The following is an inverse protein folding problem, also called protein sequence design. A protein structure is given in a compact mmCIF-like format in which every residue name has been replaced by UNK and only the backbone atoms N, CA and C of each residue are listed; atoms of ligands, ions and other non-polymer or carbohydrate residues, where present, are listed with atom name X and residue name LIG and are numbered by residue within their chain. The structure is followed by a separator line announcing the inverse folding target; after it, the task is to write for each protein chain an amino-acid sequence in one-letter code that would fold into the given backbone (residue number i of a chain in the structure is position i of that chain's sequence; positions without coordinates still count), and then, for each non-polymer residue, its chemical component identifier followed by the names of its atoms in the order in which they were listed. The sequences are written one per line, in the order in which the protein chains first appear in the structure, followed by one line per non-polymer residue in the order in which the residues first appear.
data_IF_627864927128
#
_entry.id   IF_627864927128
#
_cell.length_a   1.000
_cell.length_b   1.000
_cell.length_c   1.000
_cell.angle_alpha   90.00
_cell.angle_beta   90.00
_cell.angle_gamma   90.00
#
_symmetry.space_group_name_H-M   'P 1'
#
loop_
_entity.id
_entity.type
_entity.pdbx_description
1 polymer ?
#
# COMPACT_ATOMS: atom_id res chain seq x y z
N UNK A 1 44.52 -14.17 45.98
CA UNK A 1 43.06 -13.50 45.97
C UNK A 1 43.57 -11.83 46.01
N UNK A 2 43.60 -11.37 44.84
CA UNK A 2 43.63 -9.67 44.59
C UNK A 2 42.53 -9.33 45.19
N UNK A 3 42.94 -8.13 46.75
CA UNK A 3 42.08 -7.38 47.14
C UNK A 3 41.88 -6.27 46.97
N UNK A 4 40.68 -5.76 45.60
CA UNK A 4 41.15 -4.55 45.15
C UNK A 4 41.11 -3.22 46.17
N UNK A 5 41.92 -2.35 45.62
CA UNK A 5 41.80 -1.58 46.84
C UNK A 5 40.82 -0.48 46.48
N UNK A 6 40.58 0.28 47.63
CA UNK A 6 39.45 1.17 47.53
C UNK A 6 39.48 2.32 46.84
N UNK A 7 40.60 2.83 46.08
CA UNK A 7 40.74 3.51 44.87
C UNK A 7 40.57 2.93 43.60
N UNK A 8 40.99 1.47 43.28
CA UNK A 8 40.77 0.70 42.19
C UNK A 8 39.49 0.63 42.17
N UNK A 9 38.21 0.52 42.74
CA UNK A 9 36.75 0.55 43.26
C UNK A 9 36.22 1.76 42.87
N UNK A 10 36.75 2.72 42.99
CA UNK A 10 36.01 3.87 43.05
C UNK A 10 36.63 4.55 41.32
N UNK A 11 37.76 4.36 40.73
CA UNK A 11 37.98 4.56 39.87
C UNK A 11 37.03 3.46 38.87
N UNK A 12 37.00 2.44 39.02
CA UNK A 12 36.16 1.46 38.07
C UNK A 12 34.43 1.86 37.91
N UNK A 13 34.03 2.32 39.28
CA UNK A 13 32.99 3.21 39.47
C UNK A 13 32.51 4.61 38.75
N UNK A 14 33.59 4.88 38.64
CA UNK A 14 33.14 6.20 37.77
C UNK A 14 33.58 5.63 36.12
N UNK A 15 34.43 4.95 35.73
CA UNK A 15 34.54 4.68 34.19
C UNK A 15 32.78 3.72 33.34
N UNK A 16 32.91 2.94 34.43
CA UNK A 16 31.20 2.48 34.23
C UNK A 16 30.25 3.45 34.09
N UNK A 17 30.26 4.11 35.26
CA UNK A 17 29.33 5.57 34.87
C UNK A 17 29.36 6.52 34.17
N UNK A 18 30.58 6.68 33.76
CA UNK A 18 30.52 7.54 31.97
C UNK A 18 30.39 6.93 31.23
N UNK A 19 30.36 5.55 31.04
CA UNK A 19 30.30 4.55 29.72
C UNK A 19 28.33 4.49 30.09
N UNK A 20 27.79 4.52 30.98
CA UNK A 20 26.29 4.50 31.21
C UNK A 20 25.63 5.71 30.52
N UNK A 21 26.33 6.58 31.16
CA UNK A 21 26.04 8.44 31.08
C UNK A 21 26.05 8.69 29.60
N UNK A 22 27.17 8.11 28.86
CA UNK A 22 27.45 8.05 27.25
C UNK A 22 26.04 6.87 26.68
N UNK A 23 26.20 5.92 27.09
CA UNK A 23 25.21 5.23 26.35
C UNK A 23 23.52 5.71 25.90
N UNK A 24 23.38 5.95 27.88
CA UNK A 24 21.82 6.51 27.68
C UNK A 24 21.83 7.65 26.76
N UNK A 25 22.74 8.97 26.74
CA UNK A 25 22.61 10.07 25.95
C UNK A 25 22.50 9.59 24.32
N UNK A 26 23.70 8.40 24.18
CA UNK A 26 23.25 8.36 22.65
C UNK A 26 21.69 7.61 22.60
N UNK A 27 21.43 6.82 23.38
CA UNK A 27 20.00 6.18 23.34
C UNK A 27 19.09 7.05 23.62
N UNK A 28 19.40 8.20 24.57
CA UNK A 28 18.15 9.65 24.26
C UNK A 28 18.40 10.34 22.79
N UNK A 29 19.27 10.54 22.26
CA UNK A 29 19.89 11.05 21.52
C UNK A 29 19.20 10.38 20.12
N UNK A 30 19.26 9.16 19.89
CA UNK A 30 18.64 8.51 19.22
C UNK A 30 16.98 8.23 19.10
N UNK A 31 16.56 8.26 20.16
CA UNK A 31 15.37 7.67 20.59
C UNK A 31 14.17 8.91 20.92
N UNK A 32 14.87 10.19 21.31
CA UNK A 32 14.15 11.64 21.67
C UNK A 32 13.92 11.76 19.92
N UNK A 33 12.62 11.66 19.43
CA UNK A 33 12.27 12.61 18.56
C UNK A 33 12.82 13.95 18.71
N UNK A 34 13.53 14.12 16.85
CA UNK A 34 14.21 15.42 17.08
C UNK A 34 12.92 16.16 16.96
N UNK A 35 11.99 16.78 17.93
CA UNK A 35 11.29 18.11 17.45
C UNK A 35 12.07 19.02 16.93
N UNK A 36 11.93 19.00 15.22
CA UNK A 36 12.65 19.51 14.32
C UNK A 36 11.65 20.88 14.75
N UNK A 37 12.35 22.18 14.97
CA UNK A 37 11.35 23.43 15.01
C UNK A 37 10.17 23.53 14.20
N UNK A 38 8.59 23.68 14.11
CA UNK A 38 8.07 23.32 13.53
C UNK A 38 7.54 24.28 11.82
N UNK A 39 8.52 23.48 11.18
CA UNK A 39 8.36 23.82 9.73
C UNK A 39 6.57 23.20 10.02
N UNK A 40 5.46 24.22 9.57
CA UNK A 40 4.87 23.61 9.43
C UNK A 40 4.66 22.77 8.28
N UNK A 41 4.65 21.70 8.33
CA UNK A 41 4.70 20.80 7.16
C UNK A 41 3.04 21.30 7.00
N UNK A 42 2.69 21.78 5.96
CA UNK A 42 1.26 21.80 5.44
C UNK A 42 0.46 19.79 5.45
N UNK A 43 -0.54 19.88 6.13
CA UNK A 43 -1.52 18.71 6.62
C UNK A 43 -1.03 17.69 5.43
N UNK A 44 -0.04 17.09 5.37
CA UNK A 44 0.43 16.20 3.99
C UNK A 44 -0.56 15.37 3.93
N UNK A 45 -1.68 15.43 3.10
CA UNK A 45 -3.01 14.98 2.29
C UNK A 45 -2.33 13.14 2.33
N UNK A 46 -2.74 12.89 3.36
CA UNK A 46 -2.63 10.92 3.75
C UNK A 46 -2.59 10.22 2.27
N UNK A 47 -1.58 9.85 1.52
CA UNK A 47 -1.76 9.64 0.35
C UNK A 47 -2.71 8.27 0.81
N UNK A 48 -4.07 8.05 0.31
CA UNK A 48 -5.02 7.20 -0.08
C UNK A 48 -4.68 5.58 -1.19
N UNK A 49 -4.25 5.00 -0.44
CA UNK A 49 -4.24 3.23 -1.19
C UNK A 49 -5.37 3.67 -2.13
N UNK A 50 -5.06 3.28 -3.45
CA UNK A 50 -5.99 3.06 -4.54
C UNK A 50 -5.49 1.76 -5.55
N UNK A 51 -5.89 1.06 -6.26
CA UNK A 51 -5.88 0.13 -7.02
C UNK A 51 -7.01 -0.24 -8.36
N UNK A 52 -5.98 -0.30 -9.07
CA UNK A 52 -7.61 -0.61 -10.64
C UNK A 52 -6.49 -1.70 -11.38
N UNK A 53 -7.28 -2.89 -11.64
CA UNK A 53 -6.92 -4.20 -12.47
C UNK A 53 -6.48 -3.65 -14.06
N UNK A 54 -4.93 -3.80 -14.65
CA UNK A 54 -5.14 -3.73 -15.32
C UNK A 54 -5.16 -4.98 -16.47
N UNK A 55 -5.04 -6.34 -16.52
CA UNK A 55 -4.91 -7.39 -16.57
C UNK A 55 -5.50 -8.32 -15.49
N UNK A 56 -6.60 -9.28 -15.85
CA UNK A 56 -7.10 -10.03 -15.22
C UNK A 56 -6.10 -11.51 -15.73
N UNK A 57 -6.26 -12.54 -14.76
CA UNK A 57 -6.04 -14.47 -15.47
C UNK A 57 -7.22 -14.69 -16.03
N UNK A 58 -7.36 -15.48 -17.04
CA UNK A 58 -7.80 -15.58 -18.27
C UNK A 58 -7.03 -16.71 -19.06
N UNK A 59 -7.86 -17.43 -20.33
CA UNK A 59 -7.14 -17.99 -21.27
C UNK A 59 -6.17 -17.17 -22.02
N UNK A 60 -5.86 -16.13 -22.29
CA UNK A 60 -4.64 -15.73 -23.14
C UNK A 60 -3.70 -15.25 -21.60
N UNK A 61 -4.13 -15.20 -20.57
CA UNK A 61 -3.24 -14.02 -19.48
C UNK A 61 -3.07 -15.23 -17.92
N UNK A 62 -2.22 -15.73 -17.62
CA UNK A 62 -1.92 -16.59 -16.85
C UNK A 62 -1.43 -15.52 -15.37
N UNK A 63 -1.06 -14.41 -15.53
CA UNK A 63 -0.79 -14.13 -14.35
C UNK A 63 -1.04 -12.53 -14.14
N UNK A 64 -2.33 -12.34 -13.30
CA UNK A 64 -2.97 -10.74 -13.32
C UNK A 64 -1.73 -9.38 -13.19
N UNK A 65 -2.17 -8.31 -13.44
CA UNK A 65 -1.20 -7.07 -13.46
C UNK A 65 -2.43 -6.16 -12.72
N UNK A 66 -2.05 -4.82 -11.57
CA UNK A 66 -2.63 -4.41 -11.27
C UNK A 66 -1.98 -2.64 -11.00
N UNK A 67 -2.35 -2.09 -11.11
CA UNK A 67 -1.62 -0.42 -10.72
C UNK A 67 -1.96 -0.06 -9.35
N UNK A 68 -1.46 0.18 -8.12
CA UNK A 68 -1.25 0.77 -7.16
C UNK A 68 -0.58 1.91 -6.44
N UNK A 69 -1.62 2.73 -6.15
CA UNK A 69 -1.38 4.02 -5.45
C UNK A 69 -0.81 3.88 -4.25
N UNK A 70 0.36 4.07 -3.74
CA UNK A 70 0.53 3.69 -2.20
C UNK A 70 1.68 5.08 -1.86
N UNK A 71 1.92 5.15 -0.13
CA UNK A 71 3.03 5.83 0.38
C UNK A 71 3.60 4.53 0.49
N UNK A 72 5.11 5.74 -0.16
CA UNK A 72 6.13 5.37 0.10
C UNK A 72 7.34 6.23 0.92
N UNK A 73 7.83 6.10 1.45
CA UNK A 73 8.92 7.56 2.12
C UNK A 73 8.15 9.09 1.84
N UNK A 74 6.84 9.05 3.00
CA UNK A 74 6.18 10.22 3.07
C UNK A 74 5.51 10.48 1.30
N UNK A 75 5.79 9.76 0.88
CA UNK A 75 5.32 9.99 -0.91
C UNK A 75 4.72 9.69 -1.85
N UNK A 76 3.37 10.04 -2.79
CA UNK A 76 2.45 8.99 -3.38
C UNK A 76 3.63 8.61 -4.25
N UNK A 77 3.38 6.83 -4.27
CA UNK A 77 4.48 6.43 -5.64
C UNK A 77 2.85 5.61 -6.13
N UNK A 78 3.48 5.30 -7.79
CA UNK A 78 2.66 5.14 -8.19
C UNK A 78 3.15 3.42 -8.85
N UNK A 79 2.82 2.39 -8.57
CA UNK A 79 3.40 1.13 -9.07
C UNK A 79 2.55 -0.29 -10.09
N UNK A 80 3.01 -0.58 -10.72
CA UNK A 80 2.98 -1.69 -11.18
C UNK A 80 3.17 -3.01 -11.17
N UNK A 81 2.08 -3.89 -10.44
CA UNK A 81 2.70 -5.23 -9.30
C UNK A 81 2.17 -5.95 -10.78
N UNK A 82 2.70 -7.86 -11.03
CA UNK A 82 2.89 -8.58 -11.42
C UNK A 82 2.31 -9.34 -10.10
N UNK A 83 1.07 -10.13 -10.09
CA UNK A 83 0.94 -11.31 -9.31
C UNK A 83 1.85 -12.93 -10.01
N UNK A 84 2.51 -13.25 -9.44
CA UNK A 84 3.07 -14.89 -9.16
C UNK A 84 2.35 -15.71 -8.32
N UNK A 85 1.17 -15.77 -9.26
CA UNK A 85 0.30 -16.94 -8.66
C UNK A 85 1.01 -18.50 -8.48
N UNK A 86 2.32 -18.49 -9.09
CA UNK A 86 2.95 -20.14 -9.01
C UNK A 86 3.72 -19.89 -7.73
N UNK A 87 4.52 -18.99 -7.33
CA UNK A 87 5.27 -18.68 -6.47
C UNK A 87 4.65 -17.99 -5.09
N UNK A 88 3.78 -18.55 -4.18
CA UNK A 88 3.11 -18.41 -3.40
C UNK A 88 2.53 -16.95 -3.52
N UNK A 89 1.64 -16.87 -4.48
CA UNK A 89 0.87 -15.26 -5.00
C UNK A 89 2.12 -13.66 -4.70
N UNK A 90 3.60 -14.03 -4.90
CA UNK A 90 4.06 -13.09 -5.01
C UNK A 90 3.79 -12.14 -5.64
N UNK A 91 4.03 -10.83 -5.19
CA UNK A 91 4.14 -9.32 -5.64
C UNK A 91 5.29 -9.14 -6.39
N UNK A 92 5.10 -8.91 -7.65
CA UNK A 92 6.89 -8.75 -8.34
C UNK A 92 6.24 -6.92 -8.94
N UNK A 93 7.20 -6.47 -8.51
CA UNK A 93 7.00 -5.32 -9.12
C UNK A 93 7.82 -5.33 -10.76
N UNK A 94 6.63 -4.47 -11.20
CA UNK A 94 7.48 -4.45 -13.13
C UNK A 94 8.07 -2.93 -12.77
N UNK A 95 7.08 -1.99 -12.77
CA UNK A 95 7.35 -0.29 -12.88
C UNK A 95 7.17 0.22 -11.16
N UNK A 96 7.46 1.58 -10.93
CA UNK A 96 7.56 2.42 -10.24
C UNK A 96 8.11 3.56 -10.83
N UNK A 97 7.24 4.42 -9.94
CA UNK A 97 7.64 5.89 -10.19
C UNK A 97 7.10 6.95 -8.80
N UNK A 98 7.83 8.22 -8.77
CA UNK A 98 6.88 8.91 -7.75
C UNK A 98 6.38 9.90 -8.32
N UNK A 99 5.26 9.96 -8.04
CA UNK A 99 4.23 11.12 -8.12
C UNK A 99 4.28 12.54 -7.40
N UNK A 100 4.30 13.55 -7.95
CA UNK A 100 4.50 14.89 -7.80
C UNK A 100 3.71 15.29 -6.73
N UNK A 101 2.26 15.18 -7.15
CA UNK A 101 0.86 15.25 -6.16
C UNK A 101 0.16 14.13 -5.63
N UNK A 102 -0.29 13.39 -4.85
CA UNK A 102 -0.89 12.79 -4.39
C UNK A 102 -2.35 12.68 -5.12
N UNK A 103 -2.51 11.55 -6.04
CA UNK A 103 -3.93 11.45 -6.82
C UNK A 103 -5.28 11.34 -5.75
N UNK A 104 -6.26 11.67 -6.54
CA UNK A 104 -7.68 11.90 -5.92
C UNK A 104 -8.58 10.07 -6.10
N UNK A 105 -7.84 9.59 -7.57
CA UNK A 105 -8.50 8.62 -8.19
C UNK A 105 -7.55 7.87 -9.42
N UNK A 106 -8.12 6.61 -9.36
CA UNK A 106 -7.53 6.00 -10.57
C UNK A 106 -8.36 4.78 -11.48
N UNK A 107 -7.83 4.64 -12.67
CA UNK A 107 -8.74 4.11 -13.62
C UNK A 107 -7.35 3.43 -14.63
N UNK A 108 -8.41 2.33 -15.09
CA UNK A 108 -7.62 1.59 -16.27
C UNK A 108 -7.77 2.21 -17.28
N UNK A 109 -6.83 1.97 -18.48
CA UNK A 109 -6.99 2.54 -19.80
C UNK A 109 -7.91 1.74 -20.56
N UNK A 110 -9.28 2.31 -21.17
CA UNK A 110 -9.77 1.33 -22.11
C UNK A 110 -9.26 0.59 -23.37
N UNK A 111 -8.31 0.44 -23.82
CA UNK A 111 -7.51 0.21 -25.11
C UNK A 111 -6.62 -0.36 -24.62
N UNK A 112 -5.77 -0.25 -23.74
CA UNK A 112 -4.34 -0.24 -23.48
C UNK A 112 -3.89 -0.51 -21.88
N UNK A 113 -2.92 -1.23 -20.80
CA UNK A 113 -2.65 -1.47 -20.15
C UNK A 113 -1.92 -0.35 -19.40
N UNK A 114 -2.75 1.09 -19.91
CA UNK A 114 -1.78 1.87 -18.70
C UNK A 114 -2.68 2.70 -17.76
N UNK A 115 -3.12 3.33 -17.13
CA UNK A 115 -3.76 4.20 -16.21
C UNK A 115 -3.90 5.45 -15.85
N UNK A 116 -4.96 5.55 -15.78
CA UNK A 116 -5.13 7.35 -15.49
C UNK A 116 -5.42 7.92 -14.15
N UNK A 117 -4.46 8.82 -13.45
CA UNK A 117 -4.35 9.31 -12.24
C UNK A 117 -5.46 10.45 -12.59
N UNK A 118 -6.30 11.06 -11.28
CA UNK A 118 -6.92 12.47 -11.26
C UNK A 118 -5.68 12.80 -9.85
N UNK A 119 -5.54 13.92 -10.07
CA UNK A 119 -5.51 14.96 -9.43
C UNK A 119 -6.17 15.86 -8.60
N UNK A 120 -6.08 16.73 -7.50
CA UNK A 120 -7.73 17.80 -7.09
C UNK A 120 -7.64 18.65 -7.59
N UNK A 121 -6.99 19.18 -8.65
CA UNK A 121 -7.30 20.01 -9.67
C UNK A 121 -7.93 19.31 -11.08
N UNK A 122 -8.79 18.23 -10.92
CA UNK A 122 -9.43 17.57 -11.85
C UNK A 122 -8.86 17.28 -12.96
N UNK A 123 -7.53 17.27 -13.22
CA UNK A 123 -7.01 16.43 -14.62
C UNK A 123 -6.17 15.49 -14.11
N UNK A 124 -6.95 14.96 -15.36
CA UNK A 124 -6.59 13.36 -15.77
C UNK A 124 -5.31 13.08 -16.15
N UNK A 125 -4.39 12.41 -16.07
CA UNK A 125 -2.82 12.19 -16.28
C UNK A 125 -2.76 10.80 -16.47
N UNK A 126 -2.07 10.44 -17.82
CA UNK A 126 -2.44 8.91 -18.54
C UNK A 126 -0.81 8.95 -18.26
N UNK A 127 -0.53 7.50 -17.57
CA UNK A 127 0.66 6.42 -17.66
C UNK A 127 0.64 5.44 -18.78
N UNK A 128 1.59 5.20 -19.69
CA UNK A 128 1.27 3.81 -20.34
C UNK A 128 2.05 2.53 -19.14
N UNK A 129 2.29 1.51 -19.69
CA UNK A 129 2.61 0.17 -19.20
C UNK A 129 3.82 -0.02 -18.36
N UNK A 130 4.53 1.35 -18.72
CA UNK A 130 6.12 1.44 -18.30
C UNK A 130 6.18 2.38 -17.48
N UNK A 131 5.07 3.36 -17.35
CA UNK A 131 4.81 4.18 -16.35
C UNK A 131 5.12 5.68 -16.85
N UNK A 132 5.40 6.19 -18.10
CA UNK A 132 5.23 7.33 -19.01
C UNK A 132 4.49 7.72 -19.04
N UNK A 133 4.64 9.32 -18.91
CA UNK A 133 3.61 10.11 -18.61
C UNK A 133 3.30 10.18 -20.37
N UNK A 134 2.66 9.91 -21.38
CA UNK A 134 2.10 10.27 -22.38
C UNK A 134 1.09 10.76 -22.73
N UNK A 135 0.78 11.85 -23.75
CA UNK A 135 -0.41 12.69 -24.20
C UNK A 135 -1.21 11.03 -24.69
N UNK A 136 -2.60 11.22 -23.82
CA UNK A 136 -3.94 10.15 -24.54
C UNK A 136 -5.05 11.06 -24.25
N UNK A 137 -6.20 10.73 -25.12
CA UNK A 137 -7.41 11.62 -24.72
C UNK A 137 -8.06 10.74 -23.62
N UNK A 138 -9.10 11.43 -22.99
CA UNK A 138 -9.79 11.07 -21.50
C UNK A 138 -11.13 10.33 -22.10
N UNK A 139 -11.37 10.18 -23.29
CA UNK A 139 -12.19 9.58 -23.65
C UNK A 139 -11.89 7.73 -23.91
N UNK A 140 -10.94 7.63 -23.32
CA UNK A 140 -9.98 6.18 -23.19
C UNK A 140 -9.72 5.96 -22.16
N UNK A 141 -10.58 6.66 -20.74
CA UNK A 141 -10.56 6.40 -19.76
C UNK A 141 -11.99 4.99 -19.62
N UNK A 142 -11.58 3.91 -19.01
CA UNK A 142 -12.39 2.76 -18.92
C UNK A 142 -13.47 3.23 -18.46
N UNK A 143 -14.97 3.13 -18.75
CA UNK A 143 -16.04 3.21 -18.04
C UNK A 143 -16.97 1.79 -17.20
N UNK A 144 -15.94 0.71 -17.84
CA UNK A 144 -16.67 -0.62 -17.34
C UNK A 144 -16.94 -0.25 -15.89
N UNK A 145 -17.90 -1.02 -15.79
CA UNK A 145 -18.54 -1.26 -14.41
C UNK A 145 -18.32 -2.76 -13.55
N UNK A 146 -17.90 -3.28 -12.81
CA UNK A 146 -17.77 -4.59 -12.10
C UNK A 146 -18.84 -5.07 -12.55
N UNK A 147 -18.67 -6.52 -12.54
CA UNK A 147 -19.82 -7.41 -13.32
C UNK A 147 -20.15 -8.02 -11.66
N UNK A 148 -19.22 -7.65 -10.35
CA UNK A 148 -19.57 -8.24 -9.25
C UNK A 148 -20.50 -6.76 -8.62
N UNK A 149 -20.69 -7.40 -7.06
CA UNK A 149 -21.24 -6.29 -6.03
C UNK A 149 -20.44 -6.90 -4.68
N UNK A 150 -19.88 -5.71 -4.22
CA UNK A 150 -19.03 -5.92 -2.75
C UNK A 150 -20.28 -5.44 -1.51
N UNK A 151 -20.46 -6.24 -0.76
CA UNK A 151 -21.60 -5.40 0.95
C UNK A 151 -20.80 -5.72 1.49
N UNK A 152 -20.07 -4.84 2.28
CA UNK A 152 -19.26 -4.76 3.86
C UNK A 152 -20.10 -4.33 4.99
N UNK A 153 -20.46 -4.93 6.25
CA UNK A 153 -21.25 -5.21 6.81
C UNK A 153 -20.09 -5.19 8.07
N UNK A 154 -20.20 -4.15 8.91
CA UNK A 154 -19.86 -4.30 10.48
C UNK A 154 -20.73 -5.06 11.08
N UNK A 155 -19.68 -6.51 11.66
CA UNK A 155 -20.34 -7.32 13.14
C UNK A 155 -20.41 -7.18 14.36
N UNK A 156 -18.88 -6.22 14.08
CA UNK A 156 -18.89 -6.15 15.82
C UNK A 156 -17.37 -4.69 15.77
N UNK A 157 -17.33 -4.19 16.97
CA UNK A 157 -17.10 -2.89 16.61
C UNK A 157 -15.48 -3.38 16.22
N UNK A 158 -15.14 -4.30 15.51
CA UNK A 158 -13.85 -3.60 15.19
C UNK A 158 -13.62 -5.42 13.79
N UNK A 159 -14.68 -5.61 13.55
CA UNK A 159 -14.93 -6.95 12.51
C UNK A 159 -15.74 -6.62 11.25
N UNK A 160 -15.27 -6.79 10.51
CA UNK A 160 -16.28 -6.33 8.98
C UNK A 160 -16.74 -7.85 8.39
N UNK A 161 -17.85 -8.15 7.96
CA UNK A 161 -17.96 -9.13 6.83
C UNK A 161 -18.15 -8.48 5.81
N UNK A 162 -17.16 -9.34 4.72
CA UNK A 162 -17.21 -8.79 3.28
C UNK A 162 -17.61 -9.93 2.37
N UNK A 163 -18.63 -9.44 1.85
CA UNK A 163 -19.60 -10.52 0.84
C UNK A 163 -19.18 -9.70 -0.62
N UNK A 164 -19.03 -10.72 -1.35
CA UNK A 164 -18.66 -10.38 -3.13
C UNK A 164 -20.21 -11.43 -3.42
N UNK A 165 -20.91 -10.49 -4.38
CA UNK A 165 -21.84 -11.13 -4.74
C UNK A 165 -21.90 -11.14 -6.64
N UNK A 166 -22.33 -11.92 -7.15
CA UNK A 166 -22.91 -11.69 -8.91
C UNK A 166 -23.85 -12.27 -9.39
N UNK A 167 -24.68 -12.10 -10.36
CA UNK A 167 -25.77 -13.07 -10.43
C UNK A 167 -26.40 -13.70 -10.46
N UNK A 168 -25.25 -14.38 -10.08
CA UNK A 168 -25.46 -16.02 -9.82
C UNK A 168 -25.46 -16.58 -8.52
N UNK A 169 -25.02 -15.36 -7.19
CA UNK A 169 -25.56 -15.41 -6.07
C UNK A 169 -23.80 -15.09 -5.06
N UNK A 170 -23.83 -15.24 -3.85
CA UNK A 170 -22.69 -15.22 -3.32
C UNK A 170 -21.17 -15.86 -3.49
N UNK A 171 -19.92 -15.02 -4.13
CA UNK A 171 -18.93 -15.79 -4.40
C UNK A 171 -18.48 -16.11 -3.22
N UNK A 172 -17.94 -14.97 -2.65
CA UNK A 172 -16.88 -14.92 -1.62
C UNK A 172 -17.94 -14.53 -0.30
N UNK A 173 -17.38 -15.37 1.22
CA UNK A 173 -17.87 -14.48 2.35
C UNK A 173 -16.66 -14.78 3.15
N UNK A 174 -16.38 -13.13 3.78
CA UNK A 174 -14.98 -13.49 4.89
C UNK A 174 -15.24 -12.40 5.92
N UNK A 175 -14.61 -12.81 6.90
CA UNK A 175 -14.73 -12.17 8.27
C UNK A 175 -13.12 -10.95 8.15
N UNK A 176 -12.87 -9.68 8.17
CA UNK A 176 -11.91 -9.37 8.11
C UNK A 176 -11.72 -8.21 9.37
N UNK A 177 -10.08 -8.14 10.19
CA UNK A 177 -10.50 -7.16 10.88
C UNK A 177 -10.24 -5.44 10.62
N UNK A 178 -10.20 -5.07 9.45
CA UNK A 178 -10.18 -3.65 9.06
C UNK A 178 -11.37 -3.59 7.63
N UNK A 179 -11.70 -2.39 7.61
CA UNK A 179 -12.45 -2.09 6.69
C UNK A 179 -11.70 -2.10 5.32
N UNK A 180 -12.33 -2.54 4.09
CA UNK A 180 -11.75 -2.45 2.72
C UNK A 180 -12.33 -1.46 2.28
N UNK A 181 -10.98 -1.01 1.83
CA UNK A 181 -11.60 0.28 1.09
C UNK A 181 -11.90 0.05 -0.47
N UNK A 182 -11.50 -0.74 -0.91
CA UNK A 182 -11.73 -1.45 -2.22
C UNK A 182 -11.67 -2.74 -2.24
N UNK A 183 -12.33 -3.56 -3.70
CA UNK A 183 -12.09 -4.66 -3.65
C UNK A 183 -12.17 -4.88 -5.47
N UNK A 184 -11.11 -5.44 -6.09
CA UNK A 184 -10.54 -6.17 -7.36
C UNK A 184 -10.68 -7.22 -7.76
N UNK A 185 -11.52 -7.57 -8.73
CA UNK A 185 -11.29 -9.36 -9.31
C UNK A 185 -9.86 -9.55 -9.65
N UNK A 186 -8.99 -10.22 -9.57
CA UNK A 186 -7.98 -10.64 -10.05
C UNK A 186 -7.70 -11.50 -10.96
N UNK A 187 -8.92 -12.72 -11.16
CA UNK A 187 -8.88 -13.96 -12.25
C UNK A 187 -10.98 -14.13 -12.65
N UNK A 188 -10.92 -13.62 -14.09
CA UNK A 188 -11.90 -14.09 -14.78
C UNK A 188 -12.94 -15.19 -14.34
N UNK A 189 -12.36 -16.27 -13.63
CA UNK A 189 -13.02 -17.24 -12.64
C UNK A 189 -13.43 -17.33 -11.41
N UNK A 190 -13.32 -15.51 -10.86
CA UNK A 190 -13.70 -15.37 -9.68
C UNK A 190 -12.80 -16.00 -8.43
N UNK A 191 -11.80 -16.69 -8.78
CA UNK A 191 -11.00 -17.25 -7.74
C UNK A 191 -10.23 -16.88 -7.14
N UNK A 192 -9.81 -15.33 -7.26
CA UNK A 192 -8.53 -14.86 -6.89
C UNK A 192 -9.33 -12.96 -6.80
N UNK A 193 -8.79 -12.69 -5.65
CA UNK A 193 -9.37 -11.34 -5.21
C UNK A 193 -8.37 -10.51 -4.32
N UNK A 194 -8.46 -9.33 -4.90
CA UNK A 194 -7.17 -8.26 -4.28
C UNK A 194 -8.07 -7.51 -3.42
N UNK A 195 -7.86 -7.19 -2.22
CA UNK A 195 -8.30 -6.19 -1.04
C UNK A 195 -7.96 -5.08 -0.64
N UNK A 196 -7.91 -3.93 -0.47
CA UNK A 196 -7.41 -2.67 -0.45
C UNK A 196 -7.82 -2.59 0.86
N UNK A 197 -6.85 -1.76 1.88
CA UNK A 197 -7.35 -1.27 3.65
C UNK A 197 -6.28 -0.09 3.12
N UNK A 198 -6.11 0.22 4.24
CA UNK A 198 -5.28 1.81 4.60
C UNK A 198 -4.10 1.67 4.48
N UNK A 199 -3.82 0.90 4.77
CA UNK A 199 -2.30 0.49 5.54
C UNK A 199 -1.24 -0.89 4.74
N UNK A 200 -2.52 -1.83 4.75
CA UNK A 200 -2.21 -3.02 3.93
C UNK A 200 -3.24 -3.75 3.06
N UNK A 201 -2.89 -4.69 2.42
CA UNK A 201 -3.45 -5.12 1.29
C UNK A 201 -3.45 -6.84 1.23
N UNK A 202 -4.09 -7.51 1.11
CA UNK A 202 -4.90 -8.97 0.80
C UNK A 202 -5.49 -9.65 0.01
N UNK A 203 -4.45 -10.57 -0.56
CA UNK A 203 -5.24 -11.62 -1.65
C UNK A 203 -6.48 -12.67 -0.57
N UNK A 204 -7.59 -12.45 -1.12
CA UNK A 204 -8.44 -13.77 -0.74
C UNK A 204 -8.80 -14.84 -2.21
N UNK A 205 -8.47 -15.86 -1.45
CA UNK A 205 -9.23 -16.85 -2.82
C UNK A 205 -10.31 -17.42 -1.82
N UNK A 206 -10.99 -17.63 -2.56
CA UNK A 206 -12.84 -18.46 -2.07
C UNK A 206 -12.63 -19.78 -1.67
#
# INVERSE_FOLDING_TARGET
MYKETGKEKIIRFSIISAIAAVTLYLFVSQYTPTSDPAVVQPEQNQVKQMTVVLQEINEEYHAPKLAMVKEHENQPMLIIYEVDVESNYRFETQYAINLADAPTDIKRDDVSDGVWLKTEDSKWTYYDRELEQVKREEKNISKEQPTFSVDINEVDSKQYELQIKNEDGTLLKKELDEEPLSVVRLSEQNDLWFVVFEKNTILLVP
#
